data_IF_263814020892
#
_entry.id   IF_263814020892
#
_cell.length_a   1.000
_cell.length_b   1.000
_cell.length_c   1.000
_cell.angle_alpha   90.00
_cell.angle_beta   90.00
_cell.angle_gamma   90.00
#
_symmetry.space_group_name_H-M   'P 1'
#
loop_
_entity.id
_entity.type
_entity.pdbx_description
1 polymer ?
#
# COMPACT_ATOMS: atom_id res chain seq x y z
N UNK A 1 -13.32 64.11 7.77
CA UNK A 1 -12.41 63.13 7.73
C UNK A 1 -12.83 61.51 9.02
N UNK A 2 -12.73 62.03 10.20
CA UNK A 2 -12.83 61.01 11.10
C UNK A 2 -14.30 60.72 11.36
N UNK A 3 -15.47 60.91 10.47
CA UNK A 3 -16.99 60.74 10.88
C UNK A 3 -16.83 59.11 9.21
N UNK A 4 -16.03 59.46 8.41
CA UNK A 4 -15.66 58.32 7.22
C UNK A 4 -15.04 57.10 8.10
N UNK A 5 -14.27 57.74 8.55
CA UNK A 5 -13.35 56.79 9.19
C UNK A 5 -13.76 55.64 10.12
N UNK A 6 -14.89 56.60 10.80
CA UNK A 6 -15.58 55.88 12.11
C UNK A 6 -16.61 54.91 11.32
N UNK A 7 -17.32 55.16 9.98
CA UNK A 7 -18.39 54.41 9.45
C UNK A 7 -17.45 53.17 9.31
N UNK A 8 -16.24 53.59 8.29
CA UNK A 8 -15.32 52.36 7.92
C UNK A 8 -15.08 51.58 9.07
N UNK A 9 -14.69 52.06 10.44
CA UNK A 9 -14.35 50.49 11.25
C UNK A 9 -16.09 50.05 11.78
N UNK A 10 -17.33 50.61 11.52
CA UNK A 10 -17.91 49.79 11.75
C UNK A 10 -18.30 48.54 10.97
N UNK A 11 -18.34 49.35 9.74
CA UNK A 11 -18.65 48.35 8.31
C UNK A 11 -17.76 47.00 8.67
N UNK A 12 -16.20 46.80 9.20
CA UNK A 12 -15.31 46.40 9.08
C UNK A 12 -15.67 45.25 10.55
N UNK A 13 -16.26 45.66 11.32
CA UNK A 13 -16.75 45.03 12.77
C UNK A 13 -17.87 44.18 12.13
N UNK A 14 -18.81 44.94 11.63
CA UNK A 14 -20.15 44.30 11.12
C UNK A 14 -19.59 43.01 10.25
N UNK A 15 -18.72 43.13 9.00
CA UNK A 15 -18.19 42.39 8.13
C UNK A 15 -17.21 41.06 8.88
N UNK A 16 -16.86 41.40 10.21
CA UNK A 16 -15.92 40.14 10.86
C UNK A 16 -17.17 39.67 11.34
N UNK A 17 -18.35 40.31 12.21
CA UNK A 17 -19.35 39.48 13.00
C UNK A 17 -19.85 38.83 11.85
N UNK A 18 -20.29 39.11 10.85
CA UNK A 18 -20.82 38.08 9.74
C UNK A 18 -19.97 36.75 9.26
N UNK A 19 -18.74 36.62 9.13
CA UNK A 19 -18.18 36.13 8.78
C UNK A 19 -17.88 34.84 9.67
N UNK A 20 -17.77 35.36 11.20
CA UNK A 20 -17.79 34.30 12.41
C UNK A 20 -19.09 33.78 12.78
N UNK A 21 -19.78 34.37 12.15
CA UNK A 21 -21.25 33.99 12.83
C UNK A 21 -21.63 32.75 11.61
N UNK A 22 -20.63 32.57 10.14
CA UNK A 22 -21.04 32.17 8.71
C UNK A 22 -19.97 31.00 9.22
N UNK A 23 -18.64 31.00 10.09
CA UNK A 23 -18.04 29.89 9.89
C UNK A 23 -18.24 29.05 10.88
N UNK A 24 -18.84 29.95 12.19
CA UNK A 24 -19.23 29.46 13.55
C UNK A 24 -21.06 27.64 12.95
N UNK A 25 -21.31 28.91 12.34
CA UNK A 25 -22.55 27.85 11.36
C UNK A 25 -22.02 26.76 10.82
N UNK A 26 -20.89 27.28 9.40
CA UNK A 26 -20.33 25.91 8.84
C UNK A 26 -19.59 24.73 9.62
N UNK A 27 -19.58 25.15 10.78
CA UNK A 27 -18.33 24.61 11.55
C UNK A 27 -18.88 23.38 12.55
N UNK A 28 -20.33 24.00 13.20
CA UNK A 28 -21.05 23.56 14.10
C UNK A 28 -22.33 22.82 13.59
N UNK A 29 -22.41 23.03 12.32
CA UNK A 29 -23.98 22.38 11.64
C UNK A 29 -23.35 21.46 10.32
N UNK A 30 -22.46 21.99 9.35
CA UNK A 30 -22.14 21.94 8.05
C UNK A 30 -21.25 20.64 7.95
N UNK A 31 -20.03 20.77 9.15
CA UNK A 31 -18.79 20.18 9.70
C UNK A 31 -18.78 19.03 10.70
N UNK A 32 -19.83 19.25 11.23
CA UNK A 32 -20.27 18.50 12.05
C UNK A 32 -21.66 17.36 11.36
N UNK A 33 -20.72 16.48 10.82
CA UNK A 33 -20.99 15.50 10.12
C UNK A 33 -20.69 14.58 10.99
N UNK A 34 -21.92 13.32 12.30
CA UNK A 34 -21.48 12.77 12.91
C UNK A 34 -20.52 11.63 13.27
N UNK A 35 -19.19 11.55 12.14
CA UNK A 35 -18.18 10.87 12.73
C UNK A 35 -17.55 12.07 13.26
N UNK A 36 -17.84 11.98 14.60
CA UNK A 36 -16.86 12.07 16.00
C UNK A 36 -15.27 11.63 15.19
N UNK A 37 -14.75 12.34 15.24
CA UNK A 37 -13.17 12.04 14.58
C UNK A 37 -13.14 11.75 16.22
N UNK A 38 -13.05 10.96 17.01
CA UNK A 38 -12.41 10.62 18.11
C UNK A 38 -11.12 10.27 17.41
N UNK A 39 -10.22 10.87 17.23
CA UNK A 39 -8.87 10.93 17.28
C UNK A 39 -8.40 10.36 18.87
N UNK A 40 -8.79 9.19 18.69
CA UNK A 40 -8.26 8.22 19.54
C UNK A 40 -6.72 7.93 19.44
N UNK A 41 -5.96 8.47 19.88
CA UNK A 41 -4.34 8.60 20.14
C UNK A 41 -4.67 6.91 20.51
N UNK A 42 -4.52 5.83 18.98
CA UNK A 42 -4.17 5.06 19.31
C UNK A 42 -2.98 4.51 20.14
N UNK A 43 -3.24 4.73 21.34
CA UNK A 43 -2.03 4.24 22.45
C UNK A 43 -1.71 3.06 21.97
N UNK A 44 -0.39 2.81 21.56
CA UNK A 44 0.65 1.26 21.85
C UNK A 44 -0.26 0.53 22.93
N UNK A 45 -2.03 0.20 22.57
CA UNK A 45 -2.20 -0.50 23.20
C UNK A 45 -1.17 -2.30 23.12
N UNK A 46 -0.84 -2.54 23.60
CA UNK A 46 0.34 -3.63 23.85
C UNK A 46 -0.30 -4.72 23.55
N UNK A 47 -0.50 -4.74 21.77
CA UNK A 47 -0.69 -5.88 21.12
C UNK A 47 -0.39 -7.35 21.33
N UNK A 48 -1.44 -7.94 22.15
CA UNK A 48 -1.14 -9.39 22.67
C UNK A 48 -0.21 -9.74 22.24
N UNK A 49 1.09 -9.94 22.84
CA UNK A 49 2.58 -10.91 22.04
C UNK A 49 1.99 -12.07 21.77
N UNK A 50 0.72 -12.67 22.00
CA UNK A 50 0.45 -13.89 21.49
C UNK A 50 0.17 -14.12 20.00
N UNK A 51 0.49 -15.71 19.74
CA UNK A 51 -0.27 -15.80 18.48
C UNK A 51 -1.62 -16.12 18.72
N UNK A 52 -2.04 -15.80 17.58
CA UNK A 52 -3.74 -15.81 17.89
C UNK A 52 -4.04 -16.98 16.26
N UNK A 53 -4.98 -17.45 16.82
CA UNK A 53 -5.65 -18.06 15.08
C UNK A 53 -7.17 -17.72 15.09
N UNK A 54 -7.60 -17.61 13.54
CA UNK A 54 -9.14 -17.31 13.41
C UNK A 54 -9.45 -18.46 13.72
N UNK A 55 -10.97 -18.14 13.62
CA UNK A 55 -12.42 -19.13 13.95
C UNK A 55 -12.97 -19.42 12.41
N UNK A 56 -12.72 -19.20 11.32
CA UNK A 56 -12.95 -19.53 10.25
C UNK A 56 -11.91 -20.18 9.67
N UNK A 57 -12.22 -21.06 8.41
CA UNK A 57 -11.14 -21.69 7.45
C UNK A 57 -11.02 -20.82 6.30
N UNK A 58 -9.75 -20.47 5.59
CA UNK A 58 -10.36 -19.75 3.83
C UNK A 58 -10.71 -20.95 3.47
N UNK A 59 -11.66 -21.03 2.28
CA UNK A 59 -11.68 -22.17 1.44
C UNK A 59 -10.49 -22.75 0.20
N UNK A 60 -9.95 -24.15 0.45
CA UNK A 60 -9.08 -24.82 -0.31
C UNK A 60 -8.93 -24.40 -1.62
N UNK A 61 -9.68 -23.97 -2.42
CA UNK A 61 -9.84 -23.39 -3.54
C UNK A 61 -9.90 -21.63 -3.71
N UNK A 62 -9.58 -20.73 -2.63
CA UNK A 62 -9.26 -19.64 -2.37
C UNK A 62 -8.33 -19.46 -3.05
N UNK A 63 -7.54 -18.37 -4.06
CA UNK A 63 -6.91 -17.72 -4.70
C UNK A 63 -6.27 -15.73 -4.12
N UNK A 64 -5.31 -15.72 -4.35
CA UNK A 64 -4.78 -14.26 -4.58
C UNK A 64 -5.41 -14.01 -2.73
N UNK A 65 -4.77 -14.57 -1.64
CA UNK A 65 -4.88 -14.77 -0.41
C UNK A 65 -4.03 -13.14 0.04
N UNK A 66 -4.95 -11.93 0.74
CA UNK A 66 -4.06 -11.58 1.06
C UNK A 66 -4.50 -10.82 2.83
N UNK A 67 -3.79 -10.15 4.10
CA UNK A 67 -4.32 -9.27 4.80
C UNK A 67 -4.38 -8.33 4.80
N UNK A 68 -5.36 -7.12 5.61
CA UNK A 68 -5.27 -6.52 5.72
C UNK A 68 -4.38 -5.48 6.51
N UNK A 69 -4.06 -4.25 6.97
CA UNK A 69 -2.64 -3.38 7.70
C UNK A 69 -2.60 -4.06 9.60
N UNK A 70 -3.45 -4.65 10.04
CA UNK A 70 -3.07 -5.27 11.19
C UNK A 70 -4.15 -6.74 11.45
N UNK A 71 -4.05 -7.42 10.26
CA UNK A 71 -4.95 -8.32 9.69
C UNK A 71 -5.80 -8.76 10.74
N UNK A 72 -6.87 -7.58 10.51
CA UNK A 72 -7.93 -7.46 10.93
C UNK A 72 -9.13 -8.12 10.28
N UNK A 73 -8.49 -8.50 8.91
CA UNK A 73 -9.31 -8.94 7.91
C UNK A 73 -8.55 -9.45 6.99
N UNK A 74 -9.04 -10.35 6.26
CA UNK A 74 -8.42 -11.49 5.12
C UNK A 74 -9.34 -11.20 3.32
N UNK A 75 -8.78 -11.25 2.94
CA UNK A 75 -9.22 -11.22 1.53
C UNK A 75 -8.96 -12.20 0.49
N UNK A 76 -9.96 -12.86 -0.45
CA UNK A 76 -9.61 -14.37 -0.93
C UNK A 76 -11.04 -13.75 -2.46
N UNK A 77 -10.17 -14.63 -3.63
CA UNK A 77 -10.47 -14.91 -4.78
C UNK A 77 -11.63 -15.95 -4.17
N UNK A 78 -12.99 -16.23 -4.47
CA UNK A 78 -13.41 -17.78 -4.76
C UNK A 78 -14.61 -17.21 -5.69
N UNK A 79 -14.18 -18.33 -6.78
CA UNK A 79 -15.00 -18.65 -7.91
C UNK A 79 -15.52 -17.26 -9.27
N UNK A 80 -14.29 -16.06 -8.91
CA UNK A 80 -14.01 -15.26 -9.45
C UNK A 80 -14.71 -14.08 -8.73
N UNK A 81 -15.19 -13.92 -7.71
CA UNK A 81 -15.65 -13.34 -6.67
C UNK A 81 -14.60 -12.70 -5.25
N UNK A 82 -14.59 -11.66 -5.05
CA UNK A 82 -14.25 -10.82 -4.26
C UNK A 82 -14.87 -11.11 -2.60
N UNK A 83 -14.37 -11.86 -1.90
CA UNK A 83 -14.71 -12.06 -0.51
C UNK A 83 -13.82 -11.23 0.59
N UNK A 84 -13.99 -10.85 1.51
CA UNK A 84 -13.67 -9.96 2.53
C UNK A 84 -14.03 -10.83 4.18
N UNK A 85 -12.72 -10.93 4.86
CA UNK A 85 -13.45 -12.04 6.05
C UNK A 85 -12.95 -11.06 7.70
N UNK A 86 -13.55 -10.70 8.53
CA UNK A 86 -13.49 -10.18 9.25
C UNK A 86 -12.85 -11.70 9.91
N UNK A 87 -11.54 -11.67 10.55
CA UNK A 87 -10.56 -12.36 11.07
C UNK A 87 -10.84 -12.45 12.75
N UNK A 88 -11.47 -12.04 13.57
CA UNK A 88 -12.22 -11.97 14.72
C UNK A 88 -13.57 -13.05 14.87
N UNK A 89 -14.37 -12.08 14.20
CA UNK A 89 -15.89 -12.70 14.33
C UNK A 89 -16.44 -13.84 13.10
N UNK A 90 -15.51 -13.55 11.97
CA UNK A 90 -15.60 -14.57 10.75
C UNK A 90 -16.55 -14.12 9.78
N UNK A 91 -17.14 -13.27 10.00
CA UNK A 91 -18.24 -12.63 9.29
C UNK A 91 -17.43 -12.28 7.86
N UNK A 92 -18.38 -12.91 6.66
CA UNK A 92 -17.76 -12.93 5.57
C UNK A 92 -18.63 -11.67 4.72
N UNK A 93 -18.02 -11.20 3.92
CA UNK A 93 -18.77 -10.25 2.89
C UNK A 93 -18.70 -10.71 1.61
N UNK A 94 -19.05 -10.52 0.48
CA UNK A 94 -19.17 -10.30 -0.98
C UNK A 94 -18.64 -9.27 -1.74
N UNK A 95 -17.80 -8.70 -1.75
CA UNK A 95 -17.55 -7.50 -2.29
C UNK A 95 -18.18 -7.58 -3.86
N UNK A 96 -19.36 -7.48 -3.61
CA UNK A 96 -19.89 -7.29 -5.15
C UNK A 96 -20.32 -6.46 -5.96
N UNK A 97 -19.40 -6.50 -7.23
CA UNK A 97 -19.51 -5.43 -8.19
C UNK A 97 -21.15 -5.69 -8.62
N UNK A 98 -21.92 -4.53 -9.34
CA UNK A 98 -22.90 -4.22 -10.21
C UNK A 98 -22.78 -5.45 -11.31
N UNK A 99 -23.92 -5.60 -11.91
CA UNK A 99 -24.11 -6.93 -13.10
C UNK A 99 -23.33 -6.67 -14.19
N UNK A 100 -22.34 -6.91 -14.66
CA UNK A 100 -21.33 -6.98 -15.93
C UNK A 100 -20.18 -6.52 -15.68
N UNK A 101 -20.14 -5.96 -14.15
CA UNK A 101 -18.71 -5.62 -13.95
C UNK A 101 -17.79 -6.65 -12.98
N UNK A 102 -16.39 -6.99 -13.17
CA UNK A 102 -15.62 -7.57 -12.81
C UNK A 102 -14.98 -6.94 -12.08
N UNK A 103 -14.51 -7.47 -10.20
CA UNK A 103 -13.42 -7.29 -9.67
C UNK A 103 -11.91 -7.42 -10.28
N UNK A 104 -11.09 -6.92 -11.06
CA UNK A 104 -9.97 -6.99 -11.47
C UNK A 104 -8.73 -7.25 -11.08
N UNK A 105 -8.81 -6.20 -9.86
CA UNK A 105 -7.43 -5.98 -9.08
C UNK A 105 -7.88 -5.95 -7.27
N UNK A 106 -7.26 -6.27 -6.33
CA UNK A 106 -7.73 -5.47 -5.07
C UNK A 106 -6.32 -5.25 -4.47
N UNK A 107 -6.36 -4.20 -3.89
CA UNK A 107 -4.84 -3.79 -2.74
C UNK A 107 -5.16 -3.63 -1.28
N UNK A 108 -4.66 -3.91 -0.48
CA UNK A 108 -5.22 -3.22 0.94
C UNK A 108 -4.23 -2.05 1.25
N UNK A 109 -4.93 -0.83 1.97
CA UNK A 109 -3.85 0.01 2.28
C UNK A 109 -2.80 -0.37 3.01
N UNK A 110 -1.49 0.64 3.34
CA UNK A 110 -0.83 -0.09 3.96
C UNK A 110 -0.73 0.31 5.65
N UNK A 111 -1.70 1.33 5.85
CA UNK A 111 -2.17 2.35 6.84
C UNK A 111 -3.36 1.79 7.71
N UNK A 112 -4.10 1.73 7.09
CA UNK A 112 -5.87 1.16 7.20
C UNK A 112 -6.33 0.19 6.43
N UNK A 113 -7.36 -0.39 7.19
CA UNK A 113 -8.01 -1.33 6.59
C UNK A 113 -9.18 -1.10 5.64
N UNK A 114 -8.75 -0.35 5.04
CA UNK A 114 -9.30 -0.06 3.41
C UNK A 114 -8.61 -0.84 2.62
N UNK A 115 -9.35 -1.11 1.30
CA UNK A 115 -8.67 -1.71 0.20
C UNK A 115 -8.77 -0.40 -0.94
N UNK A 116 -7.92 -0.81 -1.98
CA UNK A 116 -8.15 -0.43 -3.14
C UNK A 116 -9.03 -1.33 -4.03
N UNK A 117 -10.06 -1.21 -5.03
CA UNK A 117 -10.40 -2.17 -5.70
C UNK A 117 -10.77 -1.41 -7.17
N UNK A 118 -9.96 -2.36 -8.22
CA UNK A 118 -10.10 -2.15 -9.46
C UNK A 118 -11.52 -3.24 -10.29
N UNK A 119 -12.25 -2.45 -10.73
CA UNK A 119 -13.59 -3.03 -11.72
C UNK A 119 -13.12 -2.70 -12.87
N UNK A 120 -13.43 -3.73 -13.99
CA UNK A 120 -13.52 -3.81 -15.40
C UNK A 120 -14.77 -3.97 -15.77
N UNK A 121 -15.57 -3.17 -16.52
CA UNK A 121 -16.44 -3.04 -17.56
C UNK A 121 -16.61 -2.54 -19.05
N UNK A 122 -16.44 -3.36 -19.68
CA UNK A 122 -16.81 -2.73 -21.40
C UNK A 122 -15.18 -2.46 -21.94
N UNK A 123 -14.36 -2.93 -21.43
CA UNK A 123 -12.80 -2.68 -21.14
C UNK A 123 -12.55 -0.94 -20.72
N UNK A 124 -13.10 -0.93 -19.77
CA UNK A 124 -12.73 0.34 -18.85
C UNK A 124 -12.52 -0.31 -17.65
N UNK A 125 -11.59 0.24 -17.17
CA UNK A 125 -11.20 0.16 -15.63
C UNK A 125 -11.90 1.38 -14.86
N UNK A 126 -12.68 1.26 -13.98
CA UNK A 126 -12.43 2.16 -12.66
C UNK A 126 -12.08 1.48 -11.53
N UNK A 127 -11.12 2.68 -10.83
CA UNK A 127 -11.06 2.67 -9.54
C UNK A 127 -12.15 3.29 -8.60
N UNK A 128 -12.11 2.43 -7.24
CA UNK A 128 -12.93 2.67 -5.99
C UNK A 128 -12.15 2.65 -5.04
N UNK A 129 -12.45 2.87 -3.40
CA UNK A 129 -11.88 2.79 -2.32
C UNK A 129 -13.13 1.43 -1.61
N UNK A 130 -13.09 0.81 -1.03
CA UNK A 130 -13.94 0.30 -0.18
C UNK A 130 -13.69 0.30 1.35
N UNK A 131 -14.37 0.89 2.01
CA UNK A 131 -14.57 0.49 3.35
C UNK A 131 -14.85 -0.70 4.28
N UNK A 132 -14.26 -1.78 4.59
CA UNK A 132 -14.73 -2.66 5.08
C UNK A 132 -15.37 -2.73 6.11
N UNK A 133 -15.68 -1.41 6.95
CA UNK A 133 -16.08 -1.19 8.35
C UNK A 133 -17.56 -0.67 7.57
N UNK A 134 -17.67 -0.43 7.00
CA UNK A 134 -18.83 0.57 6.28
C UNK A 134 -19.55 -0.53 4.95
N UNK A 135 -18.22 -1.13 4.87
CA UNK A 135 -19.14 -2.19 3.66
C UNK A 135 -19.46 -1.25 2.54
N UNK A 136 -18.72 -0.34 2.23
CA UNK A 136 -19.21 1.11 1.37
C UNK A 136 -18.43 1.09 0.34
N UNK A 137 -17.79 0.98 -0.89
CA UNK A 137 -17.40 1.50 -2.45
C UNK A 137 -17.69 2.91 -2.44
N UNK A 138 -16.57 3.35 -2.54
CA UNK A 138 -16.44 5.03 -3.00
C UNK A 138 -15.44 5.33 -4.13
N UNK A 139 -16.31 5.70 -5.47
CA UNK A 139 -14.92 5.80 -6.96
C UNK A 139 -14.02 6.37 -6.60
N UNK A 140 -12.94 6.46 -7.13
CA UNK A 140 -11.98 7.52 -7.46
C UNK A 140 -11.89 7.76 -8.45
N UNK A 141 -11.79 7.18 -9.32
CA UNK A 141 -11.56 7.77 -10.89
C UNK A 141 -11.96 6.66 -11.97
N UNK A 142 -12.32 7.09 -12.99
CA UNK A 142 -12.28 6.22 -13.77
C UNK A 142 -10.78 6.05 -14.71
N UNK A 143 -10.18 4.87 -15.07
CA UNK A 143 -8.80 4.96 -15.08
C UNK A 143 -8.25 5.21 -16.86
N UNK A 144 -8.91 4.47 -17.23
CA UNK A 144 -9.34 4.74 -19.20
C UNK A 144 -9.66 2.81 -20.02
N UNK A 145 -9.97 3.55 -21.06
CA UNK A 145 -10.28 2.50 -22.02
C UNK A 145 -8.79 1.52 -22.09
N UNK A 146 -8.77 0.41 -21.65
CA UNK A 146 -7.93 -0.69 -22.09
C UNK A 146 -8.04 -1.29 -22.78
N UNK A 147 -7.33 -2.10 -23.84
CA UNK A 147 -6.97 -2.93 -24.55
C UNK A 147 -7.62 -4.30 -23.83
N UNK A 148 -8.47 -5.53 -24.53
CA UNK A 148 -8.93 -6.62 -24.19
C UNK A 148 -8.07 -7.66 -22.90
N UNK A 149 -6.59 -7.45 -23.98
CA UNK A 149 -5.36 -7.80 -23.33
C UNK A 149 -4.57 -7.08 -22.15
N UNK A 150 -5.08 -6.39 -21.94
CA UNK A 150 -4.50 -5.35 -20.65
C UNK A 150 -4.97 -5.82 -19.23
N UNK A 151 -4.31 -6.02 -18.44
CA UNK A 151 -4.68 -6.03 -16.90
C UNK A 151 -4.00 -5.59 -15.96
N UNK A 152 -4.78 -5.05 -14.71
CA UNK A 152 -3.92 -4.49 -14.04
C UNK A 152 -2.64 -5.45 -13.06
N UNK A 153 -1.68 -5.34 -12.67
CA UNK A 153 -0.79 -5.94 -11.90
C UNK A 153 -0.03 -5.34 -10.50
N UNK A 154 -0.41 -4.39 -10.74
CA UNK A 154 0.25 -3.11 -8.95
C UNK A 154 -0.68 -2.37 -8.94
N UNK A 155 -0.92 -1.85 -7.34
CA UNK A 155 -1.38 -0.62 -7.48
C UNK A 155 -0.51 -0.10 -6.09
N UNK A 156 0.07 1.01 -6.12
CA UNK A 156 1.12 1.84 -4.94
C UNK A 156 0.08 2.86 -4.78
N UNK A 157 0.04 3.05 -3.52
CA UNK A 157 -0.23 4.40 -3.19
C UNK A 157 -0.08 4.84 -2.08
N UNK A 158 0.13 6.10 -1.81
CA UNK A 158 0.59 7.46 -0.73
C UNK A 158 -0.74 7.76 -0.43
N UNK A 159 -1.18 7.37 0.72
CA UNK A 159 -2.36 8.01 1.68
C UNK A 159 -2.37 9.88 2.20
N UNK A 160 -0.43 10.06 2.47
CA UNK A 160 -0.45 11.36 2.89
C UNK A 160 -0.16 12.26 1.36
N UNK A 161 0.46 12.06 0.60
CA UNK A 161 0.54 12.72 -0.61
C UNK A 161 -1.32 12.48 -1.76
N UNK A 162 -1.76 11.39 -1.17
CA UNK A 162 -3.04 11.05 -1.99
C UNK A 162 -2.91 10.98 -3.55
N UNK A 163 -1.80 10.38 -3.69
CA UNK A 163 -1.74 9.66 -5.16
C UNK A 163 -1.60 8.15 -5.08
N UNK A 164 -1.82 7.89 -6.39
CA UNK A 164 -1.81 6.75 -6.64
C UNK A 164 -1.35 6.16 -8.00
N UNK A 165 -0.38 5.17 -8.29
CA UNK A 165 -0.10 4.52 -9.32
C UNK A 165 -0.55 3.42 -9.61
N UNK A 166 -0.58 3.08 -10.88
CA UNK A 166 -1.49 2.03 -11.26
C UNK A 166 -0.65 1.40 -12.27
N UNK A 167 0.23 -0.10 -12.17
CA UNK A 167 0.86 -0.84 -13.32
C UNK A 167 -0.14 -1.38 -14.05
N UNK A 168 -0.14 -1.21 -14.87
CA UNK A 168 -1.07 -2.16 -16.08
C UNK A 168 -0.39 -2.98 -17.12
N UNK A 169 -0.32 -4.12 -17.05
CA UNK A 169 0.01 -5.09 -18.13
C UNK A 169 -0.66 -4.91 -19.52
N UNK A 170 0.46 -4.59 -20.86
CA UNK A 170 -0.32 -4.77 -22.03
C UNK A 170 0.09 -5.78 -23.07
N UNK A 171 -0.24 -6.60 -23.45
CA UNK A 171 -0.09 -7.78 -24.03
C UNK A 171 1.01 -8.44 -23.11
N UNK A 172 2.45 -9.25 -23.98
CA UNK A 172 2.90 -10.42 -23.33
C UNK A 172 3.95 -9.68 -22.52
N UNK A 173 4.68 -8.62 -22.17
CA UNK A 173 5.59 -7.85 -21.77
C UNK A 173 5.67 -6.81 -21.36
N UNK A 174 5.22 -5.46 -22.00
CA UNK A 174 4.74 -4.10 -21.79
C UNK A 174 4.02 -3.68 -20.67
N UNK A 175 4.51 -2.92 -19.88
CA UNK A 175 3.82 -1.94 -18.90
C UNK A 175 3.54 -0.95 -19.09
N UNK A 176 2.41 -0.04 -18.51
CA UNK A 176 2.02 1.02 -19.12
C UNK A 176 1.59 1.22 -16.82
N UNK A 177 2.31 2.76 -16.51
CA UNK A 177 1.93 3.33 -15.58
C UNK A 177 1.08 4.32 -15.55
N UNK A 178 0.07 4.49 -14.96
CA UNK A 178 -0.91 5.40 -14.50
C UNK A 178 -0.93 6.03 -13.13
N UNK A 179 -0.78 7.44 -13.26
CA UNK A 179 -0.76 7.93 -12.11
C UNK A 179 -2.03 8.76 -12.09
N UNK A 180 -2.87 8.66 -10.79
CA UNK A 180 -4.27 9.46 -10.34
C UNK A 180 -4.40 10.42 -9.00
N UNK A 181 -4.54 11.55 -8.70
CA UNK A 181 -4.53 12.39 -7.56
C UNK A 181 -5.96 12.18 -6.68
N UNK A 182 -6.19 12.81 -5.63
CA UNK A 182 -7.67 12.76 -5.19
C UNK A 182 -8.18 14.00 -6.08
N UNK A 183 -7.90 14.65 -6.58
CA UNK A 183 -8.38 15.78 -7.96
C UNK A 183 -9.33 15.10 -8.96
N UNK A 184 -8.98 13.31 -9.15
CA UNK A 184 -9.22 12.81 -10.14
C UNK A 184 -8.21 13.31 -11.73
N UNK A 185 -7.58 14.34 -11.73
CA UNK A 185 -6.52 14.21 -12.32
C UNK A 185 -5.67 12.82 -13.00
N UNK A 186 -5.43 12.82 -13.92
CA UNK A 186 -4.58 11.75 -14.32
C UNK A 186 -3.62 11.38 -15.54
N UNK A 187 -2.48 11.32 -15.56
CA UNK A 187 -1.42 10.93 -16.30
C UNK A 187 -0.86 9.53 -16.55
N UNK A 188 -0.52 9.31 -17.97
CA UNK A 188 0.70 8.39 -17.94
C UNK A 188 2.14 8.00 -17.64
N UNK A 189 2.73 8.00 -16.95
CA UNK A 189 3.66 8.11 -16.46
C UNK A 189 5.01 7.46 -17.24
N UNK A 190 5.80 8.53 -18.21
CA UNK A 190 7.39 8.06 -19.06
C UNK A 190 7.96 7.38 -18.01
N UNK A 191 8.27 5.94 -18.31
CA UNK A 191 9.49 5.32 -17.41
C UNK A 191 10.86 5.21 -18.57
N UNK A 192 11.76 4.98 -18.35
CA UNK A 192 12.53 4.45 -18.73
C UNK A 192 12.96 3.33 -19.57
N UNK A 193 11.96 2.66 -19.82
CA UNK A 193 11.60 1.26 -20.17
C UNK A 193 10.28 0.79 -20.14
N UNK A 194 9.62 0.30 -20.99
CA UNK A 194 7.90 -0.51 -20.77
C UNK A 194 8.50 -1.71 -20.28
N UNK A 195 9.35 -2.52 -19.44
CA UNK A 195 9.34 -3.55 -19.04
C UNK A 195 9.84 -3.58 -17.73
N UNK A 196 8.89 -2.67 -16.95
CA UNK A 196 9.14 -2.53 -15.39
C UNK A 196 8.69 -3.44 -14.37
N UNK A 197 9.69 -4.27 -13.50
CA UNK A 197 9.20 -4.87 -12.63
C UNK A 197 8.42 -4.07 -11.44
N UNK A 198 9.17 -4.43 -10.37
CA UNK A 198 7.84 -3.55 -9.08
C UNK A 198 8.54 -2.48 -8.79
N UNK A 199 7.04 -2.14 -8.14
CA UNK A 199 7.06 -0.17 -8.46
C UNK A 199 6.55 0.21 -6.94
N UNK A 200 6.79 1.45 -6.24
CA UNK A 200 6.54 1.70 -5.04
C UNK A 200 6.53 3.16 -4.80
N UNK A 201 5.70 3.97 -4.12
CA UNK A 201 5.63 5.43 -4.29
C UNK A 201 5.84 5.64 -2.78
N UNK A 202 6.80 6.83 -2.81
CA UNK A 202 7.66 7.45 -1.55
C UNK A 202 6.46 8.17 -0.78
N UNK A 203 5.99 7.59 0.68
CA UNK A 203 5.36 7.98 1.17
C UNK A 203 4.99 9.65 1.43
N UNK A 204 5.73 10.29 1.44
CA UNK A 204 5.80 11.73 1.83
C UNK A 204 5.97 12.82 0.17
N UNK A 205 6.26 11.88 -0.22
CA UNK A 205 6.56 12.79 -1.92
C UNK A 205 5.80 12.16 -2.83
N UNK A 206 5.26 12.82 -3.97
CA UNK A 206 4.60 12.33 -5.07
C UNK A 206 5.96 11.72 -6.68
N UNK A 207 6.29 10.79 -5.51
CA UNK A 207 7.55 10.27 -6.34
C UNK A 207 7.49 8.63 -6.62
N UNK A 208 7.30 8.00 -7.63
CA UNK A 208 7.64 6.56 -7.94
C UNK A 208 8.96 5.99 -7.68
N UNK A 209 9.50 4.43 -6.95
CA UNK A 209 10.00 4.51 -7.27
C UNK A 209 10.34 2.84 -8.50
N UNK A 210 10.96 2.45 -9.31
CA UNK A 210 10.86 1.25 -9.86
C UNK A 210 11.90 0.57 -10.97
N UNK A 211 11.73 -1.01 -10.99
CA UNK A 211 12.42 -1.53 -11.27
C UNK A 211 12.44 -1.35 -12.90
N UNK A 212 13.68 -1.28 -13.88
CA UNK A 212 14.07 -1.36 -14.76
C UNK A 212 14.13 -2.82 -15.21
N UNK A 213 13.56 -3.79 -15.95
CA UNK A 213 13.87 -5.12 -16.07
C UNK A 213 15.12 -5.34 -17.50
N UNK A 214 15.18 -4.24 -18.37
CA UNK A 214 15.61 -4.40 -19.10
C UNK A 214 16.88 -4.15 -18.85
N UNK A 215 17.74 -3.28 -17.98
CA UNK A 215 18.80 -2.96 -17.51
C UNK A 215 19.28 -3.61 -15.63
N UNK A 216 18.30 -4.54 -15.29
CA UNK A 216 18.53 -4.89 -13.97
C UNK A 216 18.73 -3.91 -13.09
N UNK A 217 17.97 -2.24 -12.87
CA UNK A 217 18.63 -1.39 -12.39
C UNK A 217 16.99 -0.72 -11.47
N UNK A 218 17.11 -0.01 -10.40
CA UNK A 218 16.30 0.47 -9.93
C UNK A 218 16.07 1.72 -10.38
N UNK A 219 15.35 2.90 -10.49
CA UNK A 219 15.10 4.18 -10.63
C UNK A 219 13.72 5.01 -9.97
N UNK A 220 13.92 6.15 -10.04
CA UNK A 220 12.94 6.88 -9.32
C UNK A 220 12.71 8.31 -10.66
N UNK A 221 11.44 8.56 -10.14
CA UNK A 221 10.75 9.65 -10.76
C UNK A 221 11.41 10.78 -10.57
N UNK A 222 11.13 11.44 -11.86
CA UNK A 222 11.32 13.43 -11.27
C UNK A 222 12.35 13.57 -10.39
N UNK A 223 13.80 13.64 -10.97
CA UNK A 223 14.33 12.93 -12.30
C UNK A 223 14.30 11.70 -12.73
N UNK A 224 14.20 11.45 -13.81
CA UNK A 224 14.43 9.76 -13.87
C UNK A 224 15.86 9.25 -14.16
N UNK A 225 16.72 8.42 -12.82
CA UNK A 225 17.54 8.26 -13.13
C UNK A 225 17.77 6.86 -12.24
N UNK A 226 18.60 6.49 -12.95
CA UNK A 226 18.97 4.72 -11.97
C UNK A 226 19.69 5.58 -10.85
N UNK A 227 19.27 4.58 -10.07
CA UNK A 227 20.01 4.16 -8.50
C UNK A 227 21.39 3.65 -8.68
N UNK A 228 22.27 4.32 -8.59
CA UNK A 228 23.95 3.45 -8.90
C UNK A 228 24.42 2.97 -7.38
N UNK A 229 24.85 1.63 -7.33
CA UNK A 229 25.61 1.71 -5.97
C UNK A 229 27.20 1.25 -6.61
N UNK A 230 27.76 1.61 -5.39
CA UNK A 230 28.89 1.36 -5.60
C UNK A 230 29.61 -0.53 -5.83
N UNK A 231 29.89 -1.24 -6.84
CA UNK A 231 30.44 -2.23 -6.70
C UNK A 231 28.73 -3.54 -7.39
N UNK A 232 27.56 -2.52 -7.28
CA UNK A 232 26.16 -3.01 -8.01
C UNK A 232 26.04 -3.11 -9.56
N UNK A 233 26.18 -4.42 -10.14
CA UNK A 233 25.70 -4.28 -11.19
C UNK A 233 24.24 -4.69 -11.60
N UNK A 234 23.70 -5.03 -10.49
CA UNK A 234 22.39 -5.64 -10.76
C UNK A 234 21.66 -5.52 -9.67
N UNK A 235 20.64 -4.90 -9.45
CA UNK A 235 19.91 -4.38 -8.63
C UNK A 235 18.22 -4.44 -8.24
N UNK A 236 17.22 -4.82 -7.36
CA UNK A 236 16.33 -5.12 -7.57
C UNK A 236 15.23 -3.87 -6.28
N UNK A 237 14.24 -3.68 -6.46
CA UNK A 237 13.67 -2.87 -5.21
C UNK A 237 13.12 -3.53 -4.74
N UNK A 238 13.33 -3.69 -3.14
CA UNK A 238 12.47 -4.12 -2.17
C UNK A 238 11.17 -3.53 -1.65
N UNK A 239 11.68 -2.82 -1.13
CA UNK A 239 10.20 -1.61 -0.63
C UNK A 239 10.95 -0.40 -0.16
N UNK A 240 9.66 0.56 0.22
CA UNK A 240 9.82 1.63 0.98
C UNK A 240 9.06 1.40 2.62
N UNK A 241 10.24 2.13 3.45
CA UNK A 241 9.28 2.50 4.49
C UNK A 241 9.01 4.02 4.55
N UNK A 242 7.92 3.71 6.05
CA UNK A 242 7.18 4.96 5.88
C UNK A 242 8.32 6.53 6.02
N UNK A 243 9.35 6.35 6.45
CA UNK A 243 10.10 7.56 6.80
C UNK A 243 10.68 7.55 5.46
N UNK A 244 10.33 7.41 4.21
CA UNK A 244 10.66 7.45 2.84
C UNK A 244 11.85 6.57 2.44
N UNK A 245 12.57 6.14 3.30
CA UNK A 245 13.49 5.09 3.06
C UNK A 245 13.52 3.93 1.87
N UNK A 246 14.23 3.97 0.77
CA UNK A 246 14.62 2.92 0.03
C UNK A 246 14.79 1.81 0.24
N UNK A 247 14.64 1.06 0.00
CA UNK A 247 15.38 -0.45 0.40
C UNK A 247 15.69 -1.29 -1.18
N UNK A 248 16.83 -1.51 -1.39
CA UNK A 248 17.45 -1.83 -2.82
C UNK A 248 18.32 -3.27 -2.80
N UNK A 249 18.16 -4.10 -3.19
CA UNK A 249 19.01 -5.51 -3.10
C UNK A 249 19.66 -5.50 -4.14
N UNK A 250 21.74 -5.64 -3.62
CA UNK A 250 22.62 -6.31 -4.77
C UNK A 250 22.41 -7.56 -5.37
N UNK A 251 21.65 -7.48 -6.28
CA UNK A 251 21.81 -9.36 -7.03
C UNK A 251 23.15 -9.83 -7.56
N UNK A 252 23.46 -10.55 -6.94
CA UNK A 252 24.79 -11.16 -7.56
C UNK A 252 24.50 -12.05 -8.94
N UNK A 253 25.54 -12.86 -8.62
CA UNK A 253 25.47 -13.71 -9.89
C UNK A 253 24.75 -15.27 -10.33
N UNK A 254 23.92 -15.57 -8.85
CA UNK A 254 23.11 -16.27 -8.43
C UNK A 254 21.62 -16.11 -8.39
N UNK A 255 21.32 -14.83 -8.88
CA UNK A 255 20.39 -13.65 -8.86
C UNK A 255 19.69 -13.75 -7.77
N UNK A 256 20.30 -13.87 -6.20
CA UNK A 256 19.66 -13.63 -4.94
C UNK A 256 20.45 -12.58 -4.39
N UNK A 257 20.48 -11.83 -2.97
CA UNK A 257 20.10 -10.99 -2.65
C UNK A 257 21.66 -10.84 -1.39
N UNK A 258 22.44 -10.21 -1.83
CA UNK A 258 24.20 -10.53 -0.70
C UNK A 258 23.91 -9.34 -0.08
N UNK A 259 23.31 -8.29 -0.53
CA UNK A 259 23.10 -6.62 0.30
C UNK A 259 22.37 -6.16 -0.01
N UNK A 260 22.20 -5.10 1.04
CA UNK A 260 20.05 -4.08 1.01
C UNK A 260 21.44 -2.78 0.83
N UNK A 261 20.88 -2.06 0.30
CA UNK A 261 21.17 -0.45 -0.10
C UNK A 261 20.06 -0.20 0.39
N UNK A 262 20.21 1.26 1.69
CA UNK A 262 18.95 2.12 2.05
C UNK A 262 19.39 3.05 1.94
N UNK A 263 18.56 4.18 2.16
CA UNK A 263 18.84 5.36 2.09
C UNK A 263 17.24 6.33 1.37
N UNK A 264 17.30 7.83 1.94
CA UNK A 264 16.72 8.44 0.86
C UNK A 264 17.16 8.83 -0.27
N UNK A 265 15.97 9.51 -0.97
CA UNK A 265 16.37 9.77 -2.68
C UNK A 265 16.86 10.98 -2.39
N UNK A 266 18.20 11.22 -3.04
CA UNK A 266 18.92 12.52 -2.68
C UNK A 266 19.66 12.58 -1.93
N UNK A 267 19.75 11.50 -0.87
CA UNK A 267 20.35 11.66 0.59
C UNK A 267 21.90 10.63 0.49
N UNK A 268 22.23 10.23 1.22
CA UNK A 268 23.50 8.90 1.82
C UNK A 268 22.48 7.99 1.96
N UNK A 269 23.32 7.12 1.31
CA UNK A 269 22.77 5.44 1.38
C UNK A 269 24.12 4.87 2.36
N UNK A 270 23.32 3.68 2.88
CA UNK A 270 24.07 2.68 3.90
C UNK A 270 23.78 1.28 3.02
N UNK A 271 24.78 0.51 3.94
CA UNK A 271 24.36 -0.71 3.41
C UNK A 271 24.50 -1.53 4.48
N UNK A 272 23.23 -3.05 4.46
CA UNK A 272 23.22 -3.87 4.97
C UNK A 272 23.87 -5.36 4.52
N UNK A 273 25.18 -5.70 4.74
CA UNK A 273 25.33 -6.95 4.30
C UNK A 273 24.82 -8.16 5.05
N UNK A 274 24.19 -9.36 4.02
CA UNK A 274 23.93 -10.50 4.20
C UNK A 274 24.86 -11.40 4.71
N UNK A 275 24.71 -12.12 6.06
CA UNK A 275 25.69 -13.15 6.29
C UNK A 275 25.30 -14.19 4.97
N UNK A 276 24.28 -15.06 4.54
CA UNK A 276 24.10 -15.76 3.21
C UNK A 276 23.07 -15.02 2.07
N UNK A 277 23.28 -15.00 0.76
CA UNK A 277 22.45 -14.67 -0.06
C UNK A 277 21.04 -15.39 -0.19
N UNK A 278 20.04 -14.63 0.15
CA UNK A 278 18.50 -14.71 -0.27
C UNK A 278 17.92 -14.78 -1.30
N UNK A 279 17.10 -15.31 -1.53
CA UNK A 279 16.13 -15.05 -3.24
C UNK A 279 15.33 -13.48 -2.81
N UNK A 280 15.04 -13.35 -3.25
CA UNK A 280 14.30 -11.68 -2.85
C UNK A 280 12.60 -12.11 -2.75
N UNK A 281 12.06 -13.07 -2.50
CA UNK A 281 10.74 -13.66 -2.07
C UNK A 281 10.87 -14.06 -0.56
N UNK A 282 12.12 -14.10 -0.43
CA UNK A 282 12.68 -14.56 0.62
C UNK A 282 12.52 -13.01 2.08
N UNK A 283 12.94 -12.23 1.15
CA UNK A 283 12.85 -10.79 2.08
C UNK A 283 12.00 -10.10 1.99
N UNK A 284 11.95 -9.13 3.10
CA UNK A 284 10.78 -8.36 3.21
C UNK A 284 11.31 -7.07 4.09
N UNK A 285 10.18 -5.98 4.12
CA UNK A 285 11.04 -4.90 5.03
C UNK A 285 9.25 -4.54 5.38
N UNK A 286 9.32 -3.88 7.15
CA UNK A 286 8.03 -3.30 7.71
C UNK A 286 8.47 -2.00 7.31
N UNK A 287 6.65 -1.30 7.05
CA UNK A 287 7.11 0.23 7.46
C UNK A 287 7.48 0.79 8.45
N UNK A 288 7.88 0.30 9.67
CA UNK A 288 9.22 1.00 10.16
C UNK A 288 10.67 0.44 9.71
N UNK A 289 11.00 -0.04 8.72
CA UNK A 289 12.16 0.19 8.06
C UNK A 289 13.07 -1.64 8.74
N UNK A 290 12.30 -2.53 9.44
CA UNK A 290 13.10 -3.60 9.90
C UNK A 290 12.82 -4.33 8.44
N UNK A 291 14.24 -4.85 8.25
CA UNK A 291 14.14 -6.00 7.35
C UNK A 291 14.37 -7.54 8.30
N UNK A 292 13.39 -7.79 7.27
CA UNK A 292 13.38 -9.68 7.90
C UNK A 292 13.49 -10.89 6.71
N UNK A 293 14.49 -11.95 6.94
CA UNK A 293 14.66 -13.08 6.09
C UNK A 293 13.57 -13.83 6.69
N UNK A 294 13.12 -14.60 5.67
CA UNK A 294 11.99 -16.13 6.10
C UNK A 294 12.44 -16.83 5.46
N UNK A 295 12.43 -18.03 6.50
CA UNK A 295 13.17 -19.70 6.11
C UNK A 295 11.80 -19.77 6.33
N UNK A 296 11.58 -20.46 4.81
CA UNK A 296 9.96 -20.80 4.60
C UNK A 296 10.14 -22.74 5.17
N UNK A 297 11.20 -23.23 5.04
CA UNK A 297 11.60 -24.35 5.79
C UNK A 297 11.54 -24.94 6.98
N UNK A 298 12.01 -23.63 7.64
CA UNK A 298 11.86 -23.47 9.48
C UNK A 298 10.63 -22.89 9.70
N UNK A 299 9.83 -22.73 8.79
CA UNK A 299 8.59 -21.73 9.19
C UNK A 299 8.81 -20.33 10.07
N UNK A 300 9.78 -19.88 9.61
CA UNK A 300 10.60 -18.56 10.92
C UNK A 300 10.97 -17.91 9.85
N UNK A 301 10.63 -16.64 10.30
CA UNK A 301 11.80 -14.89 9.89
C UNK A 301 12.35 -14.68 11.13
N UNK A 302 13.54 -13.73 10.44
CA UNK A 302 14.88 -13.41 11.03
C UNK A 302 14.52 -11.88 10.87
N UNK A 303 14.70 -11.14 12.07
CA UNK A 303 15.00 -9.72 11.49
C UNK A 303 16.88 -9.78 11.24
N UNK A 304 16.84 -9.07 10.43
CA UNK A 304 18.26 -9.00 10.04
C UNK A 304 19.32 -8.14 10.93
N UNK A 305 18.78 -7.05 11.55
CA UNK A 305 19.53 -6.09 12.05
C UNK A 305 19.76 -6.57 13.42
N UNK A 306 18.16 -7.64 14.11
CA UNK A 306 18.85 -7.61 15.68
C UNK A 306 18.83 -9.53 15.96
N UNK A 307 19.07 -10.60 14.58
CA UNK A 307 18.50 -12.06 14.74
C UNK A 307 18.00 -12.23 15.29
N UNK A 308 16.49 -11.74 16.02
CA UNK A 308 15.42 -11.90 16.62
C UNK A 308 14.65 -12.92 15.72
N UNK A 309 14.16 -14.08 15.84
CA UNK A 309 13.55 -14.93 15.49
C UNK A 309 12.12 -15.20 15.63
N UNK A 310 11.53 -15.25 14.24
CA UNK A 310 9.84 -15.38 15.27
C UNK A 310 9.37 -16.66 14.18
N UNK A 311 9.32 -17.73 15.31
CA UNK A 311 8.65 -19.04 14.80
C UNK A 311 6.95 -18.40 14.23
N UNK A 312 6.39 -19.29 13.00
CA UNK A 312 4.94 -19.46 12.73
C UNK A 312 4.64 -20.50 12.69
N UNK A 313 3.37 -20.80 12.19
CA UNK A 313 2.73 -22.59 11.94
C UNK A 313 2.32 -22.05 10.56
N UNK A 314 2.34 -23.24 9.47
CA UNK A 314 1.88 -23.65 8.65
C UNK A 314 2.48 -22.23 7.29
N UNK A 315 2.08 -22.17 6.57
CA UNK A 315 2.65 -21.44 5.21
C UNK A 315 2.01 -20.00 5.15
N UNK A 316 3.56 -19.20 5.26
CA UNK A 316 3.60 -17.96 5.15
C UNK A 316 2.82 -16.96 4.22
N UNK A 317 1.81 -16.75 4.33
CA UNK A 317 1.41 -15.25 3.52
C UNK A 317 1.80 -13.94 3.26
N UNK A 318 1.86 -13.11 4.10
CA UNK A 318 2.80 -11.76 4.28
C UNK A 318 3.08 -11.40 6.34
N UNK A 319 3.61 -10.55 5.77
CA UNK A 319 3.47 -9.90 7.00
C UNK A 319 2.58 -8.42 7.00
N UNK A 320 2.41 -8.34 8.58
CA UNK A 320 1.35 -7.22 8.04
C UNK A 320 2.11 -6.14 9.55
N UNK A 321 1.70 -5.47 10.32
CA UNK A 321 1.97 -4.11 10.77
C UNK A 321 2.62 -4.53 12.19
N UNK A 322 2.66 -5.76 12.45
CA UNK A 322 2.90 -6.10 13.70
C UNK A 322 3.76 -7.34 13.84
N UNK A 323 3.59 -8.63 12.81
CA UNK A 323 3.51 -9.61 13.05
C UNK A 323 4.03 -10.68 11.49
N UNK A 324 3.52 -11.61 12.02
CA UNK A 324 3.51 -12.50 10.53
C UNK A 324 1.84 -12.97 10.45
N UNK A 325 1.11 -13.07 9.10
CA UNK A 325 -0.06 -14.00 8.45
C UNK A 325 0.75 -15.18 8.16
N UNK A 326 -0.06 -16.04 8.57
CA UNK A 326 0.03 -17.50 7.74
C UNK A 326 -1.08 -18.63 7.89
N UNK A 327 -1.22 -19.46 7.03
CA UNK A 327 -2.11 -20.27 6.97
C UNK A 327 -2.16 -21.79 7.24
N UNK A 328 -2.42 -22.34 8.70
CA UNK A 328 -2.11 -23.34 9.37
C UNK A 328 -4.09 -24.00 9.18
N UNK A 329 -4.19 -25.26 8.49
CA UNK A 329 -5.26 -26.35 7.99
C UNK A 329 -6.31 -25.02 7.54
N UNK A 330 -5.99 -24.24 6.54
CA UNK A 330 -7.19 -23.06 6.11
C UNK A 330 -7.08 -22.44 7.64
N UNK A 331 -6.68 -22.40 8.41
CA UNK A 331 -7.48 -21.28 9.40
C UNK A 331 -6.18 -20.07 9.26
N UNK A 332 -6.50 -18.79 9.80
CA UNK A 332 -5.25 -17.75 9.76
C UNK A 332 -4.84 -17.62 10.74
N UNK A 333 -3.27 -17.51 10.78
CA UNK A 333 -2.89 -17.63 12.31
C UNK A 333 -1.91 -16.20 11.96
N UNK A 334 -1.88 -15.49 13.09
CA UNK A 334 -1.20 -14.19 13.22
C UNK A 334 -0.71 -14.39 14.29
N UNK A 335 0.79 -14.44 13.38
CA UNK A 335 2.26 -14.68 14.97
C UNK A 335 3.03 -13.11 15.29
N UNK A 336 2.68 -12.35 16.01
CA UNK A 336 3.21 -11.29 16.41
C UNK A 336 5.02 -11.16 16.60
N UNK A 337 5.28 -10.36 15.96
CA UNK A 337 6.82 -10.20 15.63
C UNK A 337 8.26 -10.10 17.26
N UNK A 338 9.15 -11.06 17.57
CA UNK A 338 9.67 -11.09 18.82
C UNK A 338 10.74 -9.50 19.05
#
# INVERSE_FOLDING_TARGET
>A
MKKVFKKMIILIIISLIVQSGGLFYLNNYFLTSNAALKSQKVGDSAQSKKTSVSTFKVPSNATTIDVSYDAGYISYYLNNQLYVVNTITGKSINVSSSNGVKISFCKWLPDRNRMLVVETQNRNLSLSYYDVTQSQKSKVSDILMISSASTVKDIEVSPLTNVIYIKVKNGYKYYSIYWVNIMKSRKKIVTKSEYVGNIRVIPHEDKMVYENLTNNKVYATGPDHALNFSGSTKSCLLAIDNNDQVYVGNVNSSNKIDKIYYGKLGGDWKSLPLSTAVSKDNLFVTGSGKVYKNDKIKSMVTEIQTNKETIYKGTFLQSYSTGVASLSDGNLVKTPFN
#
